data_IF_008556136346
#
_entry.id   IF_008556136346
#
_cell.length_a   1.000
_cell.length_b   1.000
_cell.length_c   1.000
_cell.angle_alpha   90.00
_cell.angle_beta   90.00
_cell.angle_gamma   90.00
#
_symmetry.space_group_name_H-M   'P 1'
#
loop_
_entity.id
_entity.type
_entity.pdbx_description
1 polymer ?
#
# COMPACT_ATOMS: atom_id res chain seq x y z
N UNK A 1 12.12 32.12 -17.57
CA UNK A 1 13.82 31.10 -16.93
C UNK A 1 12.85 30.12 -16.22
N UNK A 2 13.42 28.89 -16.31
CA UNK A 2 12.69 27.27 -15.73
C UNK A 2 13.46 27.80 -14.09
N UNK A 3 12.17 27.94 -13.46
CA UNK A 3 12.52 27.27 -11.73
C UNK A 3 12.83 26.30 -11.36
N UNK A 4 13.77 25.78 -11.33
CA UNK A 4 13.98 23.99 -11.33
C UNK A 4 13.58 24.08 -9.68
N UNK A 5 12.43 23.80 -9.39
CA UNK A 5 12.22 23.43 -7.66
C UNK A 5 12.99 22.25 -7.47
N UNK A 6 13.68 22.38 -6.62
CA UNK A 6 15.08 21.30 -6.06
C UNK A 6 13.52 20.66 -4.92
N UNK A 7 13.54 19.21 -5.54
CA UNK A 7 12.74 18.08 -5.04
C UNK A 7 13.84 17.83 -3.75
N UNK A 8 13.55 17.83 -2.71
CA UNK A 8 14.85 17.62 -1.37
C UNK A 8 13.97 16.37 -1.39
N UNK A 9 15.08 15.20 -1.90
CA UNK A 9 14.79 13.77 -1.15
C UNK A 9 15.32 13.80 0.39
N UNK A 10 13.96 13.73 0.78
CA UNK A 10 14.27 13.35 2.48
C UNK A 10 14.90 11.36 2.86
N UNK A 11 15.68 11.47 2.56
CA UNK A 11 16.07 9.98 2.75
C UNK A 11 16.05 9.66 4.07
N UNK A 12 14.90 9.31 4.62
CA UNK A 12 14.43 9.18 6.14
C UNK A 12 15.27 7.67 6.13
N UNK A 13 16.26 7.73 6.88
CA UNK A 13 16.57 6.43 7.80
C UNK A 13 16.15 6.02 8.71
N UNK A 14 14.91 5.31 8.80
CA UNK A 14 14.03 5.17 10.02
C UNK A 14 14.45 3.92 10.40
N UNK A 15 14.94 3.64 11.85
CA UNK A 15 15.02 2.45 12.05
C UNK A 15 13.79 1.95 12.32
N UNK A 16 13.86 0.96 11.94
CA UNK A 16 12.79 -0.24 12.01
C UNK A 16 12.25 -0.86 13.05
N UNK A 17 11.61 -0.31 14.21
CA UNK A 17 10.58 -0.90 14.74
C UNK A 17 10.10 -2.16 14.25
N UNK A 18 10.46 -3.34 14.49
CA UNK A 18 9.52 -4.43 14.46
C UNK A 18 8.31 -4.70 14.69
N UNK A 19 7.39 -4.01 13.99
CA UNK A 19 6.17 -4.21 14.19
C UNK A 19 5.66 -4.74 13.28
N UNK A 20 5.67 -6.37 13.07
CA UNK A 20 5.06 -7.33 12.47
C UNK A 20 3.43 -7.18 12.29
N UNK A 21 2.57 -6.46 11.71
CA UNK A 21 1.29 -7.07 11.03
C UNK A 21 1.51 -7.93 10.87
N UNK A 22 0.58 -8.83 10.93
CA UNK A 22 0.30 -10.20 10.54
C UNK A 22 -0.55 -10.32 9.09
N UNK A 23 -0.13 -9.60 8.19
CA UNK A 23 -1.47 -9.54 7.08
C UNK A 23 -1.48 -11.13 6.50
N UNK A 24 -1.62 -11.68 7.24
CA UNK A 24 -2.17 -13.00 6.74
C UNK A 24 -2.16 -13.30 4.71
N UNK A 25 -3.10 -14.16 4.41
CA UNK A 25 -3.07 -14.12 3.12
C UNK A 25 -2.51 -13.02 2.05
N UNK A 26 -3.12 -12.03 2.53
CA UNK A 26 -2.61 -10.73 1.45
C UNK A 26 -0.95 -10.35 1.32
N UNK A 27 -0.30 -11.16 2.08
CA UNK A 27 1.81 -11.16 1.80
C UNK A 27 1.34 -11.50 0.69
N UNK A 28 2.24 -10.38 -0.03
CA UNK A 28 3.17 -10.52 -1.38
C UNK A 28 2.83 -8.96 -2.27
N UNK A 29 3.53 -9.22 -3.76
CA UNK A 29 3.33 -8.48 -4.31
C UNK A 29 2.52 -8.07 -5.27
N UNK A 30 1.57 -7.35 -5.66
CA UNK A 30 0.18 -7.05 -6.08
C UNK A 30 0.22 -5.77 -7.02
N UNK A 31 0.16 -5.73 -8.31
CA UNK A 31 0.72 -4.57 -9.19
C UNK A 31 -0.88 -4.04 -9.56
N UNK A 32 -1.00 -2.57 -9.86
CA UNK A 32 -2.01 -1.95 -10.00
C UNK A 32 -0.98 -1.46 -11.52
N UNK A 33 -1.56 -1.72 -12.25
CA UNK A 33 -1.38 -2.13 -13.91
C UNK A 33 -1.60 -0.14 -14.27
N UNK A 34 -2.88 0.24 -13.80
CA UNK A 34 -3.03 1.83 -14.31
C UNK A 34 -2.08 3.26 -13.45
N UNK A 35 -1.04 3.01 -12.63
CA UNK A 35 -0.57 3.75 -11.79
C UNK A 35 1.14 2.84 -12.23
N UNK A 36 1.32 2.08 -12.90
CA UNK A 36 2.83 1.79 -12.91
C UNK A 36 3.25 1.16 -11.21
N UNK A 37 2.38 0.46 -10.11
CA UNK A 37 3.22 0.43 -8.95
C UNK A 37 2.43 -0.83 -8.38
N UNK A 38 3.40 -1.72 -7.92
CA UNK A 38 3.61 -2.62 -7.26
C UNK A 38 3.47 -1.85 -5.47
N UNK A 39 2.21 -2.52 -4.89
CA UNK A 39 2.31 -2.99 -3.81
C UNK A 39 2.92 -4.10 -2.60
N UNK A 40 4.17 -3.84 -2.43
CA UNK A 40 4.31 -4.94 -1.57
C UNK A 40 3.90 -5.14 0.10
N UNK A 41 3.06 -6.04 0.50
CA UNK A 41 2.82 -6.68 1.81
C UNK A 41 3.90 -7.84 2.33
N UNK A 42 4.45 -7.11 3.12
CA UNK A 42 5.48 -8.41 3.59
C UNK A 42 5.11 -8.31 4.63
N UNK A 43 6.08 -10.08 5.49
CA UNK A 43 5.44 -10.81 6.64
C UNK A 43 5.60 -10.15 8.02
N UNK A 44 6.68 -9.09 7.75
CA UNK A 44 7.41 -8.10 8.70
C UNK A 44 6.76 -6.46 9.37
N UNK A 45 5.09 -7.10 8.58
CA UNK A 45 4.64 -6.16 8.70
C UNK A 45 4.61 -4.66 7.60
N UNK A 46 5.64 -4.04 6.93
CA UNK A 46 5.79 -3.41 6.00
C UNK A 46 4.92 -3.71 4.72
N UNK A 47 4.59 -2.12 4.34
CA UNK A 47 3.86 -2.63 3.05
C UNK A 47 4.72 -0.92 2.79
N UNK A 48 5.31 -1.35 0.77
CA UNK A 48 6.24 -0.90 0.35
C UNK A 48 5.28 -0.47 -1.10
N UNK A 49 5.16 0.67 -1.46
CA UNK A 49 5.08 1.17 -2.77
C UNK A 49 6.07 1.16 -3.61
N UNK A 50 6.29 0.71 -4.68
CA UNK A 50 7.41 0.68 -5.95
C UNK A 50 6.91 1.29 -7.19
N UNK A 51 7.37 1.55 -8.29
CA UNK A 51 7.39 1.96 -9.72
C UNK A 51 7.23 0.78 -10.25
N UNK A 52 6.26 -0.39 -10.99
CA UNK A 52 6.75 -1.48 -11.55
C UNK A 52 7.34 -1.67 -12.38
N UNK A 53 7.93 -0.57 -13.66
CA UNK A 53 8.83 -0.72 -14.59
C UNK A 53 10.34 -0.20 -13.89
N UNK A 54 10.69 0.15 -13.13
CA UNK A 54 12.20 0.26 -12.19
C UNK A 54 11.94 -0.25 -11.35
N UNK A 55 11.43 -0.61 -10.21
CA UNK A 55 11.80 -0.75 -8.88
C UNK A 55 12.14 -0.08 -7.77
N UNK A 56 11.95 1.67 -7.80
CA UNK A 56 11.75 2.48 -7.33
C UNK A 56 11.28 2.92 -6.33
N UNK A 57 11.38 2.94 -5.07
CA UNK A 57 10.49 3.07 -3.91
C UNK A 57 9.67 4.61 -4.04
N UNK A 58 8.52 4.52 -4.23
CA UNK A 58 7.61 5.36 -4.05
C UNK A 58 7.00 6.00 -2.82
N UNK A 59 6.68 5.16 -1.67
CA UNK A 59 6.46 5.46 -0.65
C UNK A 59 6.97 3.94 0.27
N UNK A 60 6.96 4.31 1.66
CA UNK A 60 7.20 3.26 2.61
C UNK A 60 6.28 2.86 3.74
N UNK A 61 5.14 1.94 3.92
CA UNK A 61 4.24 2.32 4.80
C UNK A 61 4.50 1.42 6.26
N UNK A 62 5.02 2.35 7.58
CA UNK A 62 5.34 1.77 8.75
C UNK A 62 4.21 2.09 9.73
N UNK A 63 4.52 1.52 11.04
CA UNK A 63 4.15 1.94 12.24
C UNK A 63 4.19 3.41 12.77
N UNK A 64 5.31 4.20 12.15
CA UNK A 64 5.65 5.58 12.46
C UNK A 64 4.57 6.38 11.07
N UNK A 65 4.30 5.86 10.31
CA UNK A 65 3.30 6.96 9.85
C UNK A 65 2.36 6.18 9.35
N UNK A 66 1.61 5.13 10.18
CA UNK A 66 0.28 4.50 9.54
C UNK A 66 -0.36 4.64 10.71
N UNK A 67 -1.48 5.13 11.05
CA UNK A 67 -2.37 5.28 11.92
C UNK A 67 -3.70 4.63 11.42
N UNK A 68 -4.80 3.88 12.71
CA UNK A 68 -5.72 3.39 12.58
C UNK A 68 -5.69 2.09 12.07
N UNK A 69 -4.29 1.16 12.12
CA UNK A 69 -4.66 0.42 11.20
C UNK A 69 -5.79 -0.98 12.06
N UNK A 70 -6.26 -1.83 10.96
CA UNK A 70 -7.02 -2.99 11.29
C UNK A 70 -6.96 -3.52 10.19
N UNK A 71 -6.95 -4.80 10.30
CA UNK A 71 -6.90 -6.61 10.00
C UNK A 71 -7.81 -7.04 10.66
N UNK A 72 -9.05 -7.26 9.26
CA UNK A 72 -10.40 -7.98 9.81
C UNK A 72 -10.44 -9.50 8.59
N UNK A 73 -10.72 -10.72 9.41
CA UNK A 73 -11.00 -11.82 8.17
C UNK A 73 -12.65 -12.10 8.54
N UNK A 74 -13.60 -12.11 7.62
CA UNK A 74 -14.77 -11.94 7.50
C UNK A 74 -15.26 -13.37 6.42
N UNK A 75 -16.64 -13.11 6.59
CA UNK A 75 -16.75 -14.25 5.10
C UNK A 75 -16.92 -13.62 3.63
N UNK A 76 -16.50 -12.12 3.55
CA UNK A 76 -15.99 -11.84 2.61
C UNK A 76 -14.49 -12.04 2.02
N UNK A 77 -13.51 -12.22 2.85
CA UNK A 77 -12.40 -12.46 3.34
C UNK A 77 -11.48 -11.73 3.99
N UNK A 78 -10.24 -11.73 3.77
CA UNK A 78 -9.15 -10.80 4.40
C UNK A 78 -9.16 -9.53 4.34
N UNK A 79 -9.22 -9.00 5.45
CA UNK A 79 -8.89 -7.02 5.06
C UNK A 79 -7.81 -6.39 5.53
N UNK A 80 -7.23 -5.46 4.74
CA UNK A 80 -6.18 -4.65 5.55
C UNK A 80 -6.88 -3.50 5.03
N UNK A 81 -6.91 -2.36 6.52
CA UNK A 81 -6.80 -1.13 6.35
C UNK A 81 -6.48 -0.21 7.27
N UNK A 82 -5.82 0.95 6.84
CA UNK A 82 -5.07 1.85 7.31
C UNK A 82 -5.12 3.61 6.86
N UNK A 83 -4.76 4.97 8.10
CA UNK A 83 -4.99 5.80 7.34
C UNK A 83 -3.37 6.05 7.26
N UNK A 84 -2.99 7.44 6.78
CA UNK A 84 -1.35 8.00 6.49
C UNK A 84 -1.24 8.90 5.48
N UNK A 85 -1.46 10.09 6.86
CA UNK A 85 -1.59 11.24 6.55
C UNK A 85 -0.82 12.13 5.97
N UNK A 86 0.62 11.66 6.21
CA UNK A 86 1.71 11.51 4.93
C UNK A 86 1.35 11.88 3.40
N UNK A 87 0.41 11.38 3.26
CA UNK A 87 -0.26 10.67 2.20
C UNK A 87 -1.33 11.63 1.51
N UNK A 88 -2.17 11.88 2.43
CA UNK A 88 -3.58 12.33 2.81
C UNK A 88 -4.88 11.31 2.22
N UNK A 89 -4.59 10.45 2.64
CA UNK A 89 -4.84 8.98 2.44
C UNK A 89 -5.43 8.00 2.87
N UNK A 90 -6.50 7.43 3.48
CA UNK A 90 -7.07 6.29 3.51
C UNK A 90 -6.88 5.01 2.98
N UNK A 91 -6.86 3.93 3.16
CA UNK A 91 -6.06 2.39 2.34
C UNK A 91 -7.12 1.26 2.61
N UNK A 92 -8.13 0.95 2.07
CA UNK A 92 -8.24 -0.51 2.53
C UNK A 92 -7.89 -1.56 1.01
N UNK A 93 -7.22 -2.50 1.58
CA UNK A 93 -6.88 -3.41 0.94
C UNK A 93 -7.72 -4.92 1.25
N UNK A 94 -8.96 -5.51 -0.06
CA UNK A 94 -9.34 -6.80 0.44
C UNK A 94 -8.97 -7.86 -0.30
N UNK A 95 -8.60 -9.11 -0.01
CA UNK A 95 -8.02 -10.08 -0.30
C UNK A 95 -9.79 -11.74 -0.35
N UNK A 96 -10.29 -11.20 -1.50
CA UNK A 96 -11.43 -12.47 -1.48
C UNK A 96 -11.06 -13.91 -1.29
N UNK A 97 -12.45 -14.67 -0.39
CA UNK A 97 -11.61 -16.13 -0.30
C UNK A 97 -11.50 -16.91 -1.66
N UNK A 98 -12.28 -16.41 -2.86
CA UNK A 98 -12.32 -17.45 -4.18
C UNK A 98 -10.07 -17.66 -4.34
N UNK A 99 -10.37 -18.96 -5.07
CA UNK A 99 -9.11 -19.53 -5.70
C UNK A 99 -8.52 -18.05 -6.58
N UNK A 100 -7.90 -18.12 -6.50
CA UNK A 100 -6.74 -16.87 -7.76
C UNK A 100 -7.37 -15.57 -7.67
N UNK A 101 -8.10 -15.14 -5.78
CA UNK A 101 -8.52 -13.76 -6.17
C UNK A 101 -7.70 -12.41 -6.61
N UNK A 102 -7.82 -11.73 -7.20
CA UNK A 102 -6.88 -10.18 -7.49
C UNK A 102 -7.83 -9.79 -5.83
N UNK A 103 -6.65 -8.77 -5.60
CA UNK A 103 -6.51 -7.83 -4.52
C UNK A 103 -7.26 -6.73 -4.43
N UNK A 104 -8.67 -6.15 -4.17
CA UNK A 104 -9.33 -5.12 -4.54
C UNK A 104 -9.05 -4.26 -3.19
N UNK A 105 -8.45 -3.01 -4.37
CA UNK A 105 -7.89 -2.02 -3.50
C UNK A 105 -8.76 -0.82 -3.33
N UNK A 106 -9.06 -0.03 -2.35
CA UNK A 106 -9.96 1.01 -2.55
C UNK A 106 -8.98 2.53 -1.97
N UNK A 107 -8.61 3.33 -2.29
CA UNK A 107 -8.36 4.43 -1.58
C UNK A 107 -8.93 5.40 -1.67
N UNK A 108 -9.08 6.57 -0.74
CA UNK A 108 -9.75 7.37 -0.32
C UNK A 108 -8.93 8.52 0.22
N UNK A 109 -9.34 9.40 -0.70
CA UNK A 109 -8.20 10.82 -0.86
C UNK A 109 -8.38 12.12 0.06
N UNK A 110 -8.34 12.69 1.04
CA UNK A 110 -8.86 13.51 1.57
C UNK A 110 -9.22 15.12 0.67
N UNK A 111 -7.89 14.84 0.05
CA UNK A 111 -8.16 16.48 -1.35
C UNK A 111 -8.95 16.20 -2.50
N UNK A 112 -9.75 15.42 -2.68
CA UNK A 112 -11.17 15.13 -3.62
C UNK A 112 -11.74 14.25 -2.72
N UNK A 113 -13.10 14.45 -3.72
CA UNK A 113 -14.49 13.59 -3.79
C UNK A 113 -14.52 12.26 -4.30
N UNK A 114 -13.52 11.87 -5.37
CA UNK A 114 -13.13 11.05 -6.01
C UNK A 114 -12.52 9.73 -5.38
N UNK A 115 -12.61 8.78 -4.75
CA UNK A 115 -11.99 7.65 -4.47
C UNK A 115 -11.96 6.55 -5.90
N UNK A 116 -10.58 5.86 -5.21
CA UNK A 116 -9.63 5.21 -6.60
C UNK A 116 -10.68 3.64 -6.01
N UNK A 117 -10.96 2.72 -6.85
CA UNK A 117 -10.98 1.61 -6.58
C UNK A 117 -10.72 0.72 -7.73
N UNK A 118 -9.76 -0.16 -7.42
CA UNK A 118 -9.80 -1.55 -8.51
C UNK A 118 -9.46 -2.63 -7.99
N UNK A 119 -9.24 -3.36 -9.11
CA UNK A 119 -8.56 -4.68 -8.52
C UNK A 119 -7.14 -4.96 -8.64
N UNK A 120 -6.13 -5.11 -8.15
CA UNK A 120 -4.61 -5.52 -8.17
C UNK A 120 -4.31 -6.70 -8.77
N UNK A 121 -3.53 -6.94 -9.12
CA UNK A 121 -3.10 -8.60 -9.76
C UNK A 121 -2.10 -9.06 -8.76
N UNK A 122 -1.84 -10.59 -8.36
CA UNK A 122 -0.68 -10.78 -7.37
C UNK A 122 0.19 -11.21 -8.60
N UNK A 123 1.83 -10.54 -8.04
CA UNK A 123 3.08 -10.75 -9.07
C UNK A 123 3.24 -12.44 -8.50
N UNK A 124 3.45 -13.11 -8.97
CA UNK A 124 3.99 -14.52 -8.87
C UNK A 124 5.83 -14.55 -9.47
N UNK A 125 6.28 -13.96 -8.17
CA UNK A 125 8.01 -13.69 -8.60
C UNK A 125 8.42 -15.22 -8.98
#
# INVERSE_FOLDING_TARGET
MKKIMAVVLAAVLGTAGAFAFDLGDINGTWRDAKWDADWTFSADGKIVLTKASSGESVFTFTDANVQNFKLNAGASGVSVSFDCSETERSYKFTKPLTLNADLDMHIDPEWTSEDYDTSIKFQKK
#
